data_IF_283120273131
#
_entry.id   IF_283120273131
#
_cell.length_a   1.000
_cell.length_b   1.000
_cell.length_c   1.000
_cell.angle_alpha   90.00
_cell.angle_beta   90.00
_cell.angle_gamma   90.00
#
_symmetry.space_group_name_H-M   'P 1'
#
loop_
_entity.id
_entity.type
_entity.pdbx_description
1 polymer ?
#
# COMPACT_ATOMS: atom_id res chain seq x y z
N UNK A 1 -15.44 3.62 3.06
CA UNK A 1 -14.13 4.13 3.59
C UNK A 1 -12.73 4.44 2.27
N UNK A 2 -12.91 3.68 1.17
CA UNK A 2 -12.71 3.82 0.11
C UNK A 2 -13.48 3.81 -1.01
N UNK A 3 -13.21 4.10 -1.76
CA UNK A 3 -14.16 4.01 -3.18
C UNK A 3 -13.61 4.63 -4.52
N UNK A 4 -13.52 3.89 -5.39
CA UNK A 4 -13.29 4.52 -7.08
C UNK A 4 -14.09 4.30 -7.98
N UNK A 5 -14.50 4.93 -8.87
CA UNK A 5 -15.90 4.65 -9.75
C UNK A 5 -14.91 5.40 -10.76
N UNK A 6 -15.62 3.58 -11.88
CA UNK A 6 -15.34 4.33 -13.40
C UNK A 6 -13.83 4.93 -13.65
N UNK A 7 -12.37 3.96 -13.01
CA UNK A 7 -10.93 4.85 -13.45
C UNK A 7 -10.93 4.86 -14.98
N UNK A 8 -10.29 5.48 -15.29
CA UNK A 8 -9.43 5.14 -16.72
C UNK A 8 -8.18 6.04 -16.55
N UNK A 9 -6.96 5.27 -16.98
CA UNK A 9 -5.84 5.88 -17.22
C UNK A 9 -5.35 5.15 -18.44
N UNK A 10 -4.63 6.02 -19.34
CA UNK A 10 -3.70 5.61 -20.56
C UNK A 10 -2.23 6.34 -20.61
N UNK A 11 -1.07 5.79 -20.66
CA UNK A 11 -0.01 6.47 -21.02
C UNK A 11 0.58 6.56 -22.56
N UNK A 12 1.31 7.33 -22.90
CA UNK A 12 1.50 8.03 -24.04
C UNK A 12 3.86 7.64 -24.27
N UNK A 13 3.68 6.01 -24.19
CA UNK A 13 4.90 5.34 -24.46
C UNK A 13 5.48 5.39 -26.41
N UNK A 14 5.84 6.69 -26.46
CA UNK A 14 6.52 6.86 -27.78
C UNK A 14 5.26 7.03 -28.49
N UNK A 15 5.16 6.71 -29.73
CA UNK A 15 3.88 6.58 -30.71
C UNK A 15 2.56 5.18 -30.35
N UNK A 16 2.92 4.87 -29.43
CA UNK A 16 1.59 3.69 -28.97
C UNK A 16 0.98 4.40 -27.70
N UNK A 17 -0.36 4.60 -27.38
CA UNK A 17 -1.38 4.54 -26.47
C UNK A 17 -1.25 3.06 -25.62
N UNK A 18 -1.32 3.10 -24.29
CA UNK A 18 -1.08 1.81 -23.25
C UNK A 18 -2.52 2.42 -22.37
N UNK A 19 -3.81 1.75 -22.61
CA UNK A 19 -4.68 1.81 -21.52
C UNK A 19 -4.53 1.28 -20.22
N UNK A 20 -3.50 1.24 -19.43
CA UNK A 20 -3.64 0.71 -18.19
C UNK A 20 -4.98 0.62 -17.23
N UNK A 21 -6.02 1.47 -17.40
CA UNK A 21 -6.86 1.02 -16.73
C UNK A 21 -7.85 1.62 -18.00
N UNK A 22 -8.80 0.77 -17.09
CA UNK A 22 -10.92 0.77 -18.53
C UNK A 22 -11.95 0.60 -17.48
N UNK A 23 -11.77 1.77 -16.84
CA UNK A 23 -13.21 1.61 -16.05
C UNK A 23 -13.41 0.92 -15.12
N UNK A 24 -12.23 1.11 -13.80
CA UNK A 24 -11.85 0.07 -12.54
C UNK A 24 -12.74 1.02 -11.59
N UNK A 25 -14.21 -0.29 -10.67
CA UNK A 25 -14.51 0.19 -9.80
C UNK A 25 -14.48 -0.72 -8.70
N UNK A 26 -13.89 -0.03 -7.60
CA UNK A 26 -13.34 -0.80 -6.00
C UNK A 26 -14.60 -0.28 -5.09
N UNK A 27 -15.16 -0.82 -4.20
CA UNK A 27 -15.84 -0.11 -2.75
C UNK A 27 -14.87 -0.83 -1.99
N UNK A 28 -14.45 -0.60 -0.85
CA UNK A 28 -14.29 -0.83 0.53
C UNK A 28 -14.74 0.17 1.46
N UNK A 29 -16.14 -0.50 1.86
CA UNK A 29 -16.65 0.01 3.01
C UNK A 29 -16.09 0.26 4.31
N UNK A 30 -15.31 -0.42 4.81
CA UNK A 30 -14.79 -0.99 6.04
C UNK A 30 -13.19 -0.77 6.18
N UNK A 31 -13.23 -0.52 7.41
CA UNK A 31 -11.13 -1.02 7.44
C UNK A 31 -11.34 -2.26 7.78
N UNK A 32 -10.03 -2.42 6.86
CA UNK A 32 -9.32 -4.19 7.46
C UNK A 32 -8.52 -4.40 6.20
N UNK A 33 -8.17 -5.98 5.80
CA UNK A 33 -7.17 -5.95 5.10
C UNK A 33 -7.63 -6.20 3.23
N UNK A 34 -7.13 -5.59 2.92
CA UNK A 34 -7.86 -5.82 1.06
C UNK A 34 -7.03 -6.09 0.28
N UNK A 35 -6.78 -6.97 -1.08
CA UNK A 35 -5.79 -7.15 -1.76
C UNK A 35 -6.19 -6.76 -3.40
N UNK A 36 -5.31 -6.37 -4.09
CA UNK A 36 -5.73 -5.99 -5.42
C UNK A 36 -4.58 -7.16 -6.23
N UNK A 37 -5.17 -7.96 -6.66
CA UNK A 37 -4.56 -8.96 -7.27
C UNK A 37 -4.16 -9.07 -9.06
N UNK A 38 -3.48 -9.74 -9.15
CA UNK A 38 -3.94 -9.93 -10.38
C UNK A 38 -2.08 -9.96 -11.14
N UNK A 39 -1.38 -10.39 -12.84
CA UNK A 39 -0.17 -10.62 -13.78
C UNK A 39 0.64 -9.51 -13.89
N UNK A 40 1.56 -9.27 -13.63
CA UNK A 40 2.46 -8.31 -14.11
C UNK A 40 1.89 -7.50 -15.42
N UNK A 41 1.68 -5.76 -15.32
CA UNK A 41 0.82 -5.18 -16.50
C UNK A 41 -0.28 -5.12 -16.69
N UNK A 42 -1.11 -5.80 -15.53
CA UNK A 42 -2.68 -5.78 -15.00
C UNK A 42 -3.00 -4.68 -15.29
N UNK A 43 -2.11 -3.56 -14.50
CA UNK A 43 -2.67 -2.19 -14.08
C UNK A 43 -2.48 -1.95 -12.37
N UNK A 44 -1.83 -2.81 -11.68
CA UNK A 44 -1.77 -2.81 -10.17
C UNK A 44 -1.34 -1.46 -9.79
N UNK A 45 0.06 -1.57 -10.09
CA UNK A 45 0.99 0.15 -9.66
C UNK A 45 -0.18 1.19 -10.24
N UNK A 46 -0.52 1.01 -11.46
CA UNK A 46 -1.05 2.26 -11.70
C UNK A 46 -2.58 2.38 -10.69
N UNK A 47 -3.38 1.65 -10.56
CA UNK A 47 -4.58 1.80 -9.80
C UNK A 47 -4.26 2.33 -8.58
N UNK A 48 -3.28 1.55 -7.49
CA UNK A 48 -2.44 2.02 -6.57
C UNK A 48 -1.90 3.42 -6.21
N UNK A 49 -1.38 3.65 -7.74
CA UNK A 49 -0.63 5.42 -7.64
C UNK A 49 -1.95 6.25 -7.53
N UNK A 50 -2.82 6.21 -8.48
CA UNK A 50 -4.03 6.85 -8.70
C UNK A 50 -4.68 6.92 -6.94
N UNK A 51 -4.72 6.06 -6.08
CA UNK A 51 -5.53 5.45 -5.12
C UNK A 51 -4.47 6.06 -3.87
N UNK A 52 -3.33 6.80 -4.18
CA UNK A 52 -2.91 7.14 -3.31
C UNK A 52 -2.64 8.67 -3.81
N UNK A 53 -3.15 9.26 -4.77
CA UNK A 53 -2.87 10.29 -5.43
C UNK A 53 -1.45 10.76 -5.80
N UNK A 54 -0.73 9.84 -6.28
CA UNK A 54 0.16 9.91 -7.27
C UNK A 54 0.40 10.23 -8.06
N UNK A 55 -0.78 9.56 -8.90
CA UNK A 55 -0.77 9.85 -10.47
C UNK A 55 -2.97 10.64 -10.01
N UNK A 56 -2.99 11.10 -11.18
CA UNK A 56 -4.28 11.40 -11.39
C UNK A 56 -5.14 10.32 -12.68
N UNK A 57 -6.40 10.45 -12.45
CA UNK A 57 -7.13 9.56 -13.30
C UNK A 57 -7.82 10.53 -14.55
N UNK A 58 -7.75 9.48 -15.64
CA UNK A 58 -7.92 10.64 -17.31
C UNK A 58 -9.56 10.89 -17.05
N UNK A 59 -10.00 9.94 -16.28
CA UNK A 59 -11.35 9.58 -16.15
C UNK A 59 -12.27 9.01 -14.85
N UNK A 60 -13.33 9.42 -14.12
CA UNK A 60 -13.48 8.61 -13.02
C UNK A 60 -13.25 9.81 -11.80
N UNK A 61 -13.25 8.98 -10.34
CA UNK A 61 -13.90 9.81 -9.56
C UNK A 61 -12.95 8.61 -8.43
N UNK A 62 -12.34 9.11 -7.46
CA UNK A 62 -11.49 8.49 -5.76
C UNK A 62 -12.09 9.19 -5.36
N UNK A 63 -12.73 8.24 -4.14
CA UNK A 63 -13.43 8.99 -2.53
C UNK A 63 -12.65 8.03 -1.59
N UNK A 64 -11.52 8.57 -0.20
CA UNK A 64 -11.21 8.41 0.78
C UNK A 64 -11.45 8.75 1.53
N UNK A 65 -12.28 8.46 2.75
CA UNK A 65 -12.72 9.39 3.83
C UNK A 65 -14.11 9.95 3.79
N UNK A 66 -14.72 9.57 2.59
CA UNK A 66 -15.77 10.40 1.79
C UNK A 66 -15.04 11.88 0.79
N UNK A 67 -13.83 12.29 0.87
CA UNK A 67 -13.39 13.39 0.45
C UNK A 67 -12.55 12.82 -1.29
N UNK A 68 -13.39 13.54 -2.07
CA UNK A 68 -12.79 13.24 -2.91
C UNK A 68 -10.86 14.08 -3.48
N UNK A 69 -10.09 12.87 -3.52
CA UNK A 69 -9.09 12.86 -3.97
C UNK A 69 -8.68 13.33 -5.40
N UNK A 70 -9.49 12.49 -6.56
CA UNK A 70 -9.48 12.78 -7.86
C UNK A 70 -9.27 14.30 -8.31
N UNK A 71 -9.66 15.48 -7.63
CA UNK A 71 -9.74 16.49 -8.17
C UNK A 71 -8.98 17.82 -7.12
N UNK A 72 -7.95 17.43 -6.36
CA UNK A 72 -7.18 17.51 -5.57
C UNK A 72 -5.74 18.65 -6.13
N UNK A 73 -5.77 19.84 -6.07
CA UNK A 73 -4.30 20.75 -6.57
C UNK A 73 -3.24 19.81 -5.94
N UNK A 74 -2.23 20.11 -6.80
CA UNK A 74 -0.38 19.64 -6.05
C UNK A 74 -0.40 19.96 -4.45
N UNK A 75 -0.62 21.05 -3.88
CA UNK A 75 -0.61 21.25 -2.75
C UNK A 75 -1.74 20.35 -1.50
N UNK A 76 -2.88 20.52 -2.46
CA UNK A 76 -3.93 19.33 -1.70
C UNK A 76 -3.53 18.40 -1.57
N UNK A 77 -3.21 17.38 -2.79
CA UNK A 77 -2.48 15.94 -2.85
C UNK A 77 -1.31 15.37 -1.68
N UNK A 78 -0.47 16.92 -1.99
CA UNK A 78 0.61 16.51 -0.84
C UNK A 78 0.42 16.85 0.81
N UNK A 79 -0.40 17.22 1.21
CA UNK A 79 -0.96 17.12 2.43
C UNK A 79 -1.84 16.23 2.44
N UNK A 80 -2.63 15.44 1.47
CA UNK A 80 -3.14 14.49 2.01
C UNK A 80 -2.29 13.18 1.55
N UNK A 81 -1.23 12.83 1.28
CA UNK A 81 -0.50 12.28 1.30
C UNK A 81 0.75 12.07 2.02
N UNK A 82 0.83 12.79 2.92
CA UNK A 82 1.72 13.55 4.22
C UNK A 82 0.58 12.75 5.20
N UNK A 83 -0.45 13.02 5.44
CA UNK A 83 -1.27 13.03 6.55
C UNK A 83 -2.57 12.00 6.61
N UNK A 84 -3.18 11.73 5.42
CA UNK A 84 -4.37 10.75 5.53
C UNK A 84 -3.59 9.35 4.71
N UNK A 85 -3.03 9.00 4.19
CA UNK A 85 -2.08 7.70 3.67
C UNK A 85 -0.84 7.51 3.75
N UNK A 86 -0.76 6.01 4.53
CA UNK A 86 0.45 5.59 4.35
C UNK A 86 1.08 4.99 2.91
N UNK A 87 2.17 5.02 2.61
CA UNK A 87 2.55 4.18 1.02
C UNK A 87 3.76 3.33 1.43
N UNK A 88 3.93 1.97 1.09
CA UNK A 88 4.88 1.59 1.13
C UNK A 88 5.58 0.53 0.04
N UNK A 89 6.42 0.83 -0.84
CA UNK A 89 6.78 0.71 -2.01
C UNK A 89 7.90 -1.05 -1.64
N UNK A 90 7.31 -1.54 -2.99
CA UNK A 90 8.10 -2.27 -2.89
C UNK A 90 9.89 -2.50 -2.73
N UNK A 91 10.59 -1.55 -2.99
CA UNK A 91 12.00 -0.95 -3.31
C UNK A 91 12.40 0.04 -2.18
N UNK A 92 11.31 -0.11 -1.35
CA UNK A 92 11.25 0.52 0.58
C UNK A 92 11.62 1.75 0.14
N UNK A 93 12.23 2.78 -0.69
CA UNK A 93 12.54 4.15 -1.02
C UNK A 93 13.01 4.90 0.51
N UNK A 94 14.13 4.17 0.95
CA UNK A 94 14.73 4.92 1.85
C UNK A 94 15.82 5.79 1.64
N UNK A 95 15.64 6.63 2.31
CA UNK A 95 16.99 7.78 1.94
C UNK A 95 18.36 7.08 2.68
N UNK A 96 19.60 6.80 1.70
CA UNK A 96 20.53 5.65 1.85
C UNK A 96 21.18 6.85 3.08
N UNK A 97 21.30 8.46 2.76
CA UNK A 97 22.28 9.28 3.41
C UNK A 97 21.90 8.77 5.17
N UNK A 98 20.70 8.88 5.27
CA UNK A 98 19.21 8.96 6.84
C UNK A 98 19.68 7.48 7.21
N UNK A 99 19.93 7.64 8.48
CA UNK A 99 19.34 6.69 10.14
C UNK A 99 18.13 5.84 9.52
N UNK A 100 17.78 4.76 10.19
CA UNK A 100 16.20 4.37 9.96
C UNK A 100 15.40 4.49 10.59
N UNK A 101 15.90 6.04 11.71
CA UNK A 101 14.94 6.66 12.78
C UNK A 101 14.84 8.19 11.59
N UNK A 102 16.19 8.34 11.15
CA UNK A 102 15.72 9.90 10.50
C UNK A 102 14.54 9.20 9.16
N UNK A 103 14.25 8.45 8.66
CA UNK A 103 13.87 7.76 7.52
C UNK A 103 12.30 8.04 8.07
N UNK A 104 12.16 7.24 9.67
CA UNK A 104 10.92 7.25 9.59
C UNK A 104 9.88 8.55 10.35
N UNK A 105 11.02 9.27 10.90
CA UNK A 105 11.01 10.99 10.93
C UNK A 105 10.22 11.66 9.67
N UNK A 106 10.89 11.46 8.79
CA UNK A 106 11.00 12.61 7.47
C UNK A 106 10.12 13.25 7.42
N UNK A 107 8.51 11.89 7.26
CA UNK A 107 7.60 12.88 6.63
C UNK A 107 7.07 14.38 7.99
N UNK A 108 7.46 14.09 9.25
CA UNK A 108 7.04 15.11 10.06
C UNK A 108 8.08 15.96 9.98
N UNK A 109 9.42 15.80 9.69
CA UNK A 109 10.79 16.89 9.37
C UNK A 109 10.10 18.15 8.44
N UNK A 110 9.32 17.04 7.25
CA UNK A 110 9.07 18.12 6.38
C UNK A 110 7.69 18.76 6.45
N UNK A 111 7.08 18.69 7.95
CA UNK A 111 6.09 18.74 7.79
C UNK A 111 5.86 19.90 8.94
N UNK A 112 7.26 20.39 9.46
CA UNK A 112 7.81 21.07 10.67
C UNK A 112 7.10 20.80 12.00
N UNK A 113 6.94 19.12 12.16
CA UNK A 113 6.40 18.96 13.27
C UNK A 113 8.02 18.85 14.38
N UNK A 114 7.06 18.79 15.79
CA UNK A 114 8.13 19.32 17.21
C UNK A 114 8.77 17.49 17.58
N UNK A 115 9.76 18.39 16.95
CA UNK A 115 11.09 16.71 16.85
C UNK A 115 11.29 16.07 18.10
N UNK A 116 10.95 16.70 19.22
CA UNK A 116 10.70 15.38 20.04
C UNK A 116 9.40 14.68 20.36
N UNK A 117 8.65 15.43 20.18
CA UNK A 117 7.44 14.26 19.65
C UNK A 117 7.74 13.40 18.91
N UNK A 118 7.98 13.50 17.59
CA UNK A 118 8.47 12.94 16.45
C UNK A 118 9.01 11.64 16.91
N UNK A 119 10.12 12.43 17.51
CA UNK A 119 11.21 11.34 17.98
C UNK A 119 10.71 9.92 18.43
N UNK A 120 9.76 10.72 19.74
CA UNK A 120 9.12 9.30 20.55
C UNK A 120 8.67 8.48 19.79
N UNK A 121 7.53 9.44 18.71
CA UNK A 121 6.34 8.35 17.87
C UNK A 121 7.48 7.37 17.11
N UNK A 122 8.47 8.08 16.42
CA UNK A 122 9.37 6.99 15.20
C UNK A 122 9.66 5.66 16.29
N UNK A 123 10.47 5.81 17.33
CA UNK A 123 11.33 4.84 18.45
C UNK A 123 9.87 4.28 18.93
N UNK A 124 9.03 4.73 18.95
CA UNK A 124 7.97 3.60 19.48
C UNK A 124 7.61 2.61 18.31
N UNK A 125 7.14 3.04 17.24
CA UNK A 125 7.19 1.89 15.73
C UNK A 125 8.31 1.40 15.48
N UNK A 126 9.76 1.84 15.87
CA UNK A 126 10.59 0.99 15.45
C UNK A 126 10.74 0.24 16.48
N UNK A 127 10.51 0.10 17.94
CA UNK A 127 10.38 -0.52 18.76
C UNK A 127 9.18 -1.58 18.66
N UNK A 128 8.34 -1.62 17.92
CA UNK A 128 6.44 -2.58 17.60
C UNK A 128 7.49 -3.35 16.92
N UNK A 129 8.19 -2.79 15.69
CA UNK A 129 8.46 -3.80 14.56
C UNK A 129 10.25 -4.47 14.91
N UNK A 130 10.31 -4.36 15.79
CA UNK A 130 11.60 -5.02 16.42
C UNK A 130 13.10 -4.37 15.77
N UNK A 131 13.07 -3.01 15.96
CA UNK A 131 14.24 -1.94 15.15
C UNK A 131 14.47 -1.17 15.64
N UNK A 132 14.59 -1.67 17.86
CA UNK A 132 14.96 -0.68 18.55
C UNK A 132 16.10 0.39 18.75
N UNK A 133 16.97 -1.35 18.19
CA UNK A 133 18.44 -1.75 18.38
C UNK A 133 18.94 -0.55 16.80
N UNK A 134 17.83 -1.04 16.11
CA UNK A 134 18.68 -0.67 14.69
C UNK A 134 18.39 1.15 14.18
N UNK A 135 17.56 1.90 15.31
CA UNK A 135 17.10 2.81 14.75
C UNK A 135 18.51 4.02 14.21
N UNK A 136 19.89 3.76 14.73
CA UNK A 136 20.40 4.96 14.34
C UNK A 136 21.38 4.09 13.16
N UNK A 137 20.75 2.84 12.48
CA UNK A 137 21.75 2.36 11.31
C UNK A 137 21.13 2.91 10.16
N UNK A 138 21.73 2.71 8.78
CA UNK A 138 21.69 3.50 7.80
C UNK A 138 21.31 2.18 6.99
N UNK A 139 20.20 2.34 5.90
CA UNK A 139 19.96 1.43 5.06
C UNK A 139 21.03 0.35 4.50
N UNK A 140 22.26 0.40 3.94
CA UNK A 140 23.36 -0.38 3.67
C UNK A 140 23.73 -1.05 4.88
N UNK A 141 23.70 -0.62 6.30
CA UNK A 141 23.66 -1.78 7.33
C UNK A 141 22.51 -2.50 7.97
N UNK A 142 21.56 -2.99 7.06
CA UNK A 142 20.43 -3.42 7.16
C UNK A 142 20.17 -4.35 6.37
N UNK A 143 19.30 -5.58 6.61
CA UNK A 143 19.13 -6.59 5.85
C UNK A 143 17.59 -5.51 5.06
N UNK A 144 16.87 -6.67 4.04
CA UNK A 144 16.05 -6.14 2.95
C UNK A 144 14.81 -6.04 4.37
N UNK A 145 14.65 -7.24 4.81
CA UNK A 145 13.30 -7.46 5.73
C UNK A 145 13.15 -6.19 6.98
N UNK A 146 14.71 -5.65 7.71
CA UNK A 146 14.61 -4.32 8.30
C UNK A 146 14.47 -3.28 7.73
N UNK A 147 14.99 -2.69 6.14
CA UNK A 147 14.73 -1.96 5.44
C UNK A 147 12.93 -2.03 5.45
N UNK A 148 12.43 -3.17 4.74
CA UNK A 148 11.29 -2.80 4.83
C UNK A 148 10.05 -2.52 5.29
N UNK A 149 10.72 -3.04 6.99
CA UNK A 149 10.01 -2.57 8.61
C UNK A 149 9.86 -1.27 8.74
N UNK A 150 11.09 -0.34 8.55
CA UNK A 150 11.25 1.13 8.28
C UNK A 150 9.96 1.68 7.55
N UNK A 151 10.49 1.44 6.34
CA UNK A 151 9.80 2.04 5.72
C UNK A 151 8.17 1.74 5.65
N UNK A 152 7.84 0.79 6.71
CA UNK A 152 6.45 0.82 6.88
C UNK A 152 6.19 1.52 8.56
N UNK A 153 7.04 1.65 9.31
CA UNK A 153 7.29 2.63 10.52
C UNK A 153 6.96 4.19 9.41
N UNK A 154 7.55 4.43 8.81
CA UNK A 154 7.20 5.60 8.10
C UNK A 154 5.75 5.87 7.40
N UNK A 155 5.37 4.74 6.76
CA UNK A 155 4.66 5.15 6.62
C UNK A 155 3.13 5.14 7.57
N UNK A 156 3.56 4.64 8.94
CA UNK A 156 2.74 4.80 9.88
C UNK A 156 2.56 5.91 10.69
N UNK A 157 3.68 6.71 10.18
CA UNK A 157 4.02 7.88 11.03
C UNK A 157 3.07 8.63 11.77
N UNK A 158 2.11 8.99 10.59
CA UNK A 158 1.03 9.85 11.23
C UNK A 158 -0.64 8.84 11.45
N UNK A 159 -0.30 7.58 11.36
CA UNK A 159 -1.62 6.77 11.82
C UNK A 159 -2.36 6.97 10.77
N UNK A 160 -2.22 6.86 9.41
CA UNK A 160 -2.92 6.84 8.43
C UNK A 160 -4.21 6.34 8.26
N UNK A 161 -5.58 6.63 7.53
CA UNK A 161 -6.67 5.51 8.13
C UNK A 161 -6.60 4.64 6.44
N UNK A 162 -5.49 5.02 5.44
CA UNK A 162 -5.20 3.77 4.81
C UNK A 162 -4.36 3.79 4.36
N UNK A 163 -3.46 2.29 4.26
CA UNK A 163 -2.11 2.28 3.99
C UNK A 163 -2.09 1.46 3.01
N UNK A 164 -1.38 2.14 1.38
CA UNK A 164 -1.57 1.54 0.59
C UNK A 164 0.18 0.52 0.67
N UNK A 165 0.19 -0.58 0.44
CA UNK A 165 1.43 -1.31 0.45
C UNK A 165 1.27 -2.22 -1.25
N UNK A 166 2.74 -1.80 -2.05
CA UNK A 166 3.07 -2.47 -3.52
C UNK A 166 3.91 -3.77 -3.10
N UNK A 167 3.31 -4.79 -3.22
CA UNK A 167 4.48 -6.07 -2.63
C UNK A 167 5.06 -6.12 -1.84
N UNK A 168 5.00 -5.79 -0.46
CA UNK A 168 5.49 -5.20 0.61
C UNK A 168 6.04 -6.73 1.26
N UNK A 169 5.84 -7.93 0.79
CA UNK A 169 6.59 -8.78 0.96
C UNK A 169 7.42 -9.80 0.41
N UNK A 170 7.57 -8.92 -0.81
CA UNK A 170 8.11 -9.84 -1.99
C UNK A 170 9.81 -10.33 -1.97
N UNK A 171 10.57 -9.16 -1.09
CA UNK A 171 11.98 -9.52 -0.99
C UNK A 171 12.22 -10.44 0.91
N UNK A 172 10.67 -10.72 1.21
CA UNK A 172 10.99 -11.47 2.34
C UNK A 172 11.27 -12.97 2.40
N UNK A 173 11.92 -13.23 3.14
CA UNK A 173 11.58 -15.03 3.34
C UNK A 173 10.07 -14.94 3.95
N UNK A 174 9.54 -16.67 4.17
CA UNK A 174 8.23 -16.91 4.44
C UNK A 174 7.59 -16.71 6.09
N UNK A 175 8.84 -17.03 7.09
CA UNK A 175 8.90 -16.56 8.39
C UNK A 175 8.96 -15.01 8.88
N UNK A 176 9.14 -14.26 8.03
CA UNK A 176 9.61 -12.85 8.22
C UNK A 176 8.67 -12.11 7.49
N UNK A 177 7.76 -12.71 6.56
CA UNK A 177 6.81 -12.28 5.79
C UNK A 177 5.53 -12.58 6.81
N UNK A 178 5.17 -13.72 7.83
CA UNK A 178 4.57 -13.83 8.35
C UNK A 178 4.55 -13.18 9.75
N UNK A 179 5.49 -12.53 10.00
CA UNK A 179 5.82 -12.11 11.26
C UNK A 179 5.03 -10.59 11.20
N UNK A 180 5.44 -10.32 9.87
CA UNK A 180 5.13 -8.50 9.18
C UNK A 180 3.71 -8.80 9.09
N UNK A 181 2.85 -9.44 8.34
CA UNK A 181 1.55 -9.57 8.93
C UNK A 181 1.15 -9.76 9.97
N UNK A 182 1.50 -10.11 10.97
CA UNK A 182 0.37 -10.16 12.04
C UNK A 182 1.00 -9.11 12.79
N UNK A 183 2.09 -8.20 13.07
CA UNK A 183 2.41 -7.01 13.79
C UNK A 183 1.50 -5.82 12.21
N UNK A 184 1.14 -6.09 10.93
CA UNK A 184 0.50 -4.92 10.49
C UNK A 184 -1.37 -5.02 10.49
N UNK A 185 -1.21 -6.35 11.22
CA UNK A 185 -2.47 -6.58 11.36
C UNK A 185 -3.05 -6.23 12.33
N UNK A 186 -2.51 -6.12 13.57
CA UNK A 186 -2.49 -5.53 15.29
C UNK A 186 -2.46 -4.18 15.03
N UNK A 187 -1.60 -3.57 14.36
CA UNK A 187 -1.05 -2.29 14.24
C UNK A 187 -2.41 -1.67 13.29
N UNK A 188 -3.45 -2.13 12.21
CA UNK A 188 -4.24 -1.98 11.60
C UNK A 188 -5.48 -1.61 12.22
N UNK A 189 -5.70 -2.97 13.41
CA UNK A 189 -7.06 -3.35 13.80
C UNK A 189 -6.92 -1.86 14.88
N UNK A 190 -5.81 -1.88 15.74
CA UNK A 190 -5.73 -0.81 16.97
C UNK A 190 -5.96 0.88 16.74
N UNK A 191 -5.71 1.00 15.44
CA UNK A 191 -5.44 2.09 14.23
C UNK A 191 -6.60 2.38 13.46
N UNK A 192 -7.72 1.34 13.76
CA UNK A 192 -8.79 1.03 13.08
C UNK A 192 -8.00 1.46 11.63
N UNK A 193 -7.28 1.34 10.56
CA UNK A 193 -6.29 1.29 9.79
C UNK A 193 -6.89 0.58 8.32
N UNK A 194 -7.15 0.78 7.28
CA UNK A 194 -7.75 0.25 6.22
C UNK A 194 -6.06 -0.50 5.33
N UNK A 195 -5.65 -1.48 4.89
CA UNK A 195 -4.69 -1.30 4.48
C UNK A 195 -5.07 -1.78 2.77
N UNK A 196 -4.52 -1.82 1.58
CA UNK A 196 -4.59 -2.25 0.48
C UNK A 196 -3.43 -2.20 0.03
N UNK A 197 -3.34 -3.66 -0.11
CA UNK A 197 -1.92 -4.11 -0.80
C UNK A 197 -2.30 -4.53 -2.37
N UNK A 198 -1.20 -4.38 -3.10
CA UNK A 198 -1.00 -4.91 -4.46
C UNK A 198 0.32 -6.01 -3.74
N UNK A 199 -0.36 -7.65 -4.71
CA UNK A 199 0.29 -8.35 -4.88
C UNK A 199 -0.13 -9.54 -6.20
N UNK A 200 0.90 -10.63 -6.14
CA UNK A 200 0.55 -11.26 -7.34
C UNK A 200 0.55 -12.91 -6.63
N UNK A 201 1.00 -12.92 -5.06
CA UNK A 201 1.13 -13.92 -4.40
C UNK A 201 0.06 -14.66 -3.43
N UNK A 202 -0.64 -15.82 -4.02
CA UNK A 202 -1.83 -16.11 -3.51
C UNK A 202 -1.44 -16.17 -2.13
N UNK A 203 -0.47 -16.34 -1.12
CA UNK A 203 0.08 -16.55 0.13
C UNK A 203 0.11 -15.65 1.13
N UNK A 204 0.16 -14.41 0.20
CA UNK A 204 -0.09 -13.03 0.76
C UNK A 204 -1.40 -12.46 0.90
N UNK A 205 -2.08 -12.40 -0.15
CA UNK A 205 -3.10 -12.35 -0.41
C UNK A 205 -4.26 -13.09 0.80
N UNK A 206 -4.13 -14.14 1.12
CA UNK A 206 -4.84 -14.62 2.17
C UNK A 206 -5.22 -14.25 3.31
N UNK A 207 -4.45 -13.09 3.88
CA UNK A 207 -4.28 -12.62 5.04
C UNK A 207 -5.52 -11.33 4.51
N UNK A 208 -5.82 -10.65 3.18
CA UNK A 208 -6.79 -10.02 3.63
C UNK A 208 -8.18 -10.81 3.58
N UNK A 209 -9.16 -10.13 3.75
CA UNK A 209 -10.76 -10.51 3.54
C UNK A 209 -11.18 -10.27 2.54
N UNK A 210 -10.99 -9.82 1.75
CA UNK A 210 -11.13 -9.37 -0.02
C UNK A 210 -9.91 -9.09 -0.77
N UNK A 211 -10.08 -10.10 -2.01
CA UNK A 211 -9.29 -9.69 -2.87
C UNK A 211 -10.07 -9.10 -3.93
N UNK A 212 -9.53 -8.15 -4.98
CA UNK A 212 -10.22 -7.76 -6.30
C UNK A 212 -9.01 -8.03 -7.41
N UNK A 213 -9.74 -9.02 -8.22
CA UNK A 213 -8.52 -9.31 -9.48
C UNK A 213 -8.80 -8.49 -10.87
N UNK A 214 -7.96 -8.06 -11.05
CA UNK A 214 -7.28 -7.24 -11.82
C UNK A 214 -6.64 -7.46 -13.32
N UNK A 215 -7.23 -7.78 -13.78
CA UNK A 215 -6.58 -8.16 -15.25
C UNK A 215 -7.12 -7.02 -16.28
N UNK A 216 -6.39 -7.14 -17.70
CA UNK A 216 -6.39 -5.72 -18.46
C UNK A 216 -6.98 -4.67 -18.22
N UNK A 217 -6.49 -4.25 -17.17
CA UNK A 217 -7.36 -2.83 -16.76
C UNK A 217 -8.50 -2.78 -16.30
N UNK A 218 -8.98 -4.03 -16.06
CA UNK A 218 -10.96 -4.30 -15.40
C UNK A 218 -10.04 -4.64 -14.25
N UNK A 219 -11.52 -4.55 -13.19
CA UNK A 219 -11.44 -5.62 -12.24
C UNK A 219 -12.07 -7.08 -12.80
N UNK A 220 -11.96 -7.90 -12.73
CA UNK A 220 -12.63 -9.24 -13.35
C UNK A 220 -13.62 -9.99 -12.33
N UNK A 221 -13.26 -10.17 -11.18
CA UNK A 221 -13.83 -11.29 -10.37
C UNK A 221 -13.60 -10.28 -8.87
N UNK A 222 -14.20 -10.16 -7.84
CA UNK A 222 -14.25 -10.48 -6.47
C UNK A 222 -14.16 -11.67 -5.69
N UNK A 223 -12.76 -11.76 -4.71
CA UNK A 223 -12.33 -13.29 -4.14
C UNK A 223 -12.90 -12.71 -2.47
N UNK A 224 -13.98 -13.40 -1.70
CA UNK A 224 -13.64 -13.51 -0.16
C UNK A 224 -13.07 -14.24 -0.03
N UNK A 225 -12.19 -14.44 0.84
CA UNK A 225 -10.98 -15.09 1.35
C UNK A 225 -11.42 -15.96 2.45
N UNK A 226 -12.43 -16.03 3.37
CA UNK A 226 -12.39 -16.50 4.39
C UNK A 226 -12.61 -18.02 4.12
N UNK A 227 -11.88 -18.81 4.92
CA UNK A 227 -11.81 -20.68 4.65
C UNK A 227 -11.11 -20.64 3.64
N UNK A 228 -10.15 -19.84 3.01
CA UNK A 228 -9.33 -20.00 1.85
C UNK A 228 -7.53 -20.37 2.23
N UNK A 229 -7.16 -21.17 1.92
CA UNK A 229 -5.52 -20.81 1.77
C UNK A 229 -5.27 -20.40 0.31
N UNK A 230 -3.47 -20.62 0.19
CA UNK A 230 -3.36 -20.21 -0.72
C UNK A 230 -3.48 -20.82 -1.89
N UNK A 231 -3.81 -22.18 -1.94
CA UNK A 231 -4.25 -22.85 -3.45
C UNK A 231 -5.43 -22.67 -3.02
N UNK A 232 -6.43 -22.69 -2.60
CA UNK A 232 -7.86 -22.15 -2.85
C UNK A 232 -7.91 -20.39 -3.31
N UNK A 233 -7.39 -19.95 -3.30
CA UNK A 233 -6.83 -18.21 -3.68
C UNK A 233 -6.68 -18.53 -5.10
N UNK A 234 -5.45 -19.01 -5.26
CA UNK A 234 -4.96 -19.13 -6.93
C UNK A 234 -5.68 -20.09 -7.88
N UNK A 235 -6.57 -20.81 -7.08
CA UNK A 235 -7.76 -21.52 -7.73
C UNK A 235 -8.86 -20.67 -8.27
N UNK A 236 -9.48 -19.48 -7.31
CA UNK A 236 -10.51 -18.56 -7.63
C UNK A 236 -9.87 -17.77 -8.73
N UNK A 237 -8.75 -17.15 -8.51
CA UNK A 237 -7.67 -16.50 -8.99
C UNK A 237 -8.01 -16.64 -10.44
N UNK A 238 -7.67 -17.97 -10.99
CA UNK A 238 -7.79 -18.25 -12.45
C UNK A 238 -8.96 -18.69 -12.76
N UNK A 239 -10.18 -18.57 -11.70
CA UNK A 239 -11.22 -18.96 -12.60
C UNK A 239 -12.08 -17.54 -13.13
N UNK A 240 -11.66 -16.37 -11.89
CA UNK A 240 -11.66 -15.16 -12.52
C UNK A 240 -11.55 -14.90 -13.79
N UNK A 241 -9.87 -15.35 -13.94
CA UNK A 241 -8.97 -14.42 -15.35
C UNK A 241 -10.01 -14.82 -16.82
N UNK A 242 -10.06 -16.60 -15.90
CA UNK A 242 -10.18 -17.50 -17.39
C UNK A 242 -12.14 -17.06 -18.15
N UNK A 243 -12.65 -16.61 -16.62
CA UNK A 243 -14.01 -16.63 -17.39
C UNK A 243 -14.60 -15.14 -18.31
N UNK A 244 -12.84 -14.36 -18.88
CA UNK A 244 -13.32 -13.01 -19.29
C UNK A 244 -13.04 -13.15 -21.09
#
# INVERSE_FOLDING_TARGET
>A
MLRCLNLHKSYKLGDRHVDALRGVSIDIPAPGFYAIMGASGSGKSTLLHLLAALDRPDQGEIYIGGKPIHSLDERGATLFRRTQIGIVFQQFNLIPTLTAIENVELPGMLAGDDAATLRARAMELLARLGLADRATHRPDAMSGGEQQRVAICRALLYKPPVLFADEPTGNLDSASSQRLWNVLGELAKEQNTTVVMVTHEPAAATHCSRIFVLADGVVRGIIDTEGLDAAGVASRYQQSVSAA
#
